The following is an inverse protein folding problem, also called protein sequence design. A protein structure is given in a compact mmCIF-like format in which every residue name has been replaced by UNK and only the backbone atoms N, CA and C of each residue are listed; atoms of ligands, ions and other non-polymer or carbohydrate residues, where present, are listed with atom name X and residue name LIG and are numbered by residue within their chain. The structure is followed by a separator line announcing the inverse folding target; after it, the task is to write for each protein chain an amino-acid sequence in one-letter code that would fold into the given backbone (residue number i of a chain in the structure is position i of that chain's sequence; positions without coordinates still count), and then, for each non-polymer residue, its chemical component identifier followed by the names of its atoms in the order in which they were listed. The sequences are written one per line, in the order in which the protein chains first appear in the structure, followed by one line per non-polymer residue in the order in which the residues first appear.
data_IF_100725317346
#
_entry.id   IF_100725317346
#
_cell.length_a   1.000
_cell.length_b   1.000
_cell.length_c   1.000
_cell.angle_alpha   90.00
_cell.angle_beta   90.00
_cell.angle_gamma   90.00
#
_symmetry.space_group_name_H-M   'P 1'
#
loop_
_entity.id
_entity.type
_entity.pdbx_description
1 polymer ?
#
# COMPACT_ATOMS: atom_id res chain seq x y z
N UNK A 1 -28.82 0.73 0.52
CA UNK A 1 -29.17 1.53 0.13
C UNK A 1 -29.37 1.75 -1.21
N UNK A 2 -30.80 1.71 -1.01
CA UNK A 2 -32.02 1.92 -2.67
C UNK A 2 -31.17 1.50 -4.28
N UNK A 3 -31.68 0.67 -4.69
CA UNK A 3 -30.91 0.66 -6.04
C UNK A 3 -31.30 2.15 -6.77
N UNK A 4 -32.38 2.71 -6.61
CA UNK A 4 -32.74 4.08 -7.36
C UNK A 4 -31.59 5.31 -6.78
N UNK A 5 -31.55 5.17 -5.50
CA UNK A 5 -30.25 6.37 -5.15
C UNK A 5 -28.63 6.06 -5.84
N UNK A 6 -28.79 5.01 -5.88
CA UNK A 6 -27.40 4.46 -6.28
C UNK A 6 -27.59 5.05 -7.55
N UNK A 7 -27.85 4.66 -8.32
CA UNK A 7 -28.44 5.49 -9.79
C UNK A 7 -27.91 7.27 -9.58
N UNK A 8 -29.30 7.42 -8.78
CA UNK A 8 -29.02 8.83 -9.34
C UNK A 8 -27.86 9.50 -8.64
N UNK A 9 -26.94 9.20 -7.54
CA UNK A 9 -25.34 9.56 -7.50
C UNK A 9 -24.82 9.41 -8.45
N UNK A 10 -24.90 8.25 -9.61
CA UNK A 10 -23.68 8.15 -10.54
C UNK A 10 -23.62 9.22 -11.37
N UNK A 11 -24.34 9.90 -11.98
CA UNK A 11 -23.89 11.69 -12.41
C UNK A 11 -23.45 12.02 -11.68
N UNK A 12 -23.75 12.70 -10.67
CA UNK A 12 -22.95 13.45 -9.34
C UNK A 12 -21.48 12.91 -9.07
N UNK A 13 -21.21 11.77 -8.86
CA UNK A 13 -19.90 11.38 -9.00
C UNK A 13 -18.87 11.51 -10.20
N UNK A 14 -19.81 11.33 -11.55
CA UNK A 14 -18.91 11.36 -12.82
C UNK A 14 -18.64 12.79 -13.23
N UNK A 15 -19.59 13.47 -12.59
CA UNK A 15 -18.77 15.23 -13.03
C UNK A 15 -17.99 15.14 -12.00
N UNK A 16 -17.92 15.08 -10.59
CA UNK A 16 -17.25 15.47 -9.70
C UNK A 16 -15.67 14.68 -9.34
N UNK A 17 -15.91 13.57 -9.55
CA UNK A 17 -14.58 12.74 -9.56
C UNK A 17 -14.33 11.58 -10.82
N UNK A 18 -14.78 11.97 -11.86
CA UNK A 18 -14.86 10.97 -13.52
C UNK A 18 -15.89 9.54 -13.32
N UNK A 19 -15.92 9.47 -14.68
CA UNK A 19 -17.01 8.58 -14.96
C UNK A 19 -16.03 7.03 -14.14
N UNK A 20 -14.92 6.58 -13.74
CA UNK A 20 -14.03 5.22 -13.40
C UNK A 20 -14.66 5.26 -11.92
N UNK A 21 -14.94 6.58 -11.25
CA UNK A 21 -14.52 6.72 -9.99
C UNK A 21 -16.37 6.23 -9.81
N UNK A 22 -17.25 6.96 -10.41
CA UNK A 22 -18.99 6.56 -10.67
C UNK A 22 -19.07 5.01 -10.56
N UNK A 23 -18.67 4.22 -11.63
CA UNK A 23 -18.89 2.57 -12.04
C UNK A 23 -18.36 2.16 -11.11
N UNK A 24 -17.00 2.26 -10.34
CA UNK A 24 -16.38 1.51 -9.26
C UNK A 24 -17.30 1.22 -8.25
N UNK A 25 -17.78 3.06 -7.71
CA UNK A 25 -18.22 3.18 -6.23
C UNK A 25 -19.53 2.60 -6.41
N UNK A 26 -20.40 2.45 -7.63
CA UNK A 26 -21.63 1.77 -7.57
C UNK A 26 -21.31 0.01 -7.98
N UNK A 27 -20.70 0.04 -8.82
CA UNK A 27 -20.20 -1.80 -8.44
C UNK A 27 -20.59 -2.34 -7.13
N UNK A 28 -19.38 -1.62 -6.62
CA UNK A 28 -18.58 -2.13 -5.03
C UNK A 28 -20.25 -1.88 -4.05
N UNK A 29 -20.90 -1.05 -4.36
CA UNK A 29 -22.34 -1.19 -3.59
C UNK A 29 -23.27 -1.95 -3.52
N UNK A 30 -22.92 -2.49 -4.71
CA UNK A 30 -24.02 -4.28 -5.30
C UNK A 30 -24.25 -5.00 -3.78
N UNK A 31 -25.53 -5.43 -3.35
CA UNK A 31 -26.01 -5.93 -2.76
C UNK A 31 -25.38 -7.40 -3.26
N UNK A 32 -25.28 -7.57 -4.86
CA UNK A 32 -24.70 -9.12 -5.35
C UNK A 32 -23.74 -9.28 -5.48
N UNK A 33 -22.83 -10.50 -5.07
CA UNK A 33 -21.55 -10.53 -5.33
C UNK A 33 -21.47 -10.51 -6.92
N UNK A 34 -20.04 -9.57 -6.86
CA UNK A 34 -19.75 -9.27 -8.32
C UNK A 34 -19.17 -10.54 -9.21
N UNK A 35 -19.50 -10.95 -10.24
CA UNK A 35 -18.62 -11.80 -10.70
C UNK A 35 -16.89 -11.30 -11.10
N UNK A 36 -16.29 -12.32 -11.11
CA UNK A 36 -14.93 -11.85 -11.06
C UNK A 36 -14.31 -11.47 -12.34
N UNK A 37 -14.70 -12.74 -13.35
CA UNK A 37 -14.05 -12.34 -14.75
C UNK A 37 -14.96 -11.68 -15.65
N UNK A 38 -16.09 -11.13 -15.15
CA UNK A 38 -17.00 -9.68 -15.61
C UNK A 38 -16.06 -8.75 -15.24
N UNK A 39 -15.92 -8.46 -13.64
CA UNK A 39 -15.04 -7.18 -13.19
C UNK A 39 -13.72 -7.15 -13.83
N UNK A 40 -12.76 -8.18 -13.51
CA UNK A 40 -11.81 -7.66 -14.37
C UNK A 40 -11.79 -7.48 -15.80
N UNK A 41 -12.25 -8.06 -16.65
CA UNK A 41 -12.36 -7.49 -18.00
C UNK A 41 -13.29 -6.00 -18.08
N UNK A 42 -13.72 -6.11 -17.49
CA UNK A 42 -14.51 -4.31 -17.24
C UNK A 42 -13.46 -3.46 -16.67
N UNK A 43 -12.93 -3.99 -15.85
CA UNK A 43 -11.51 -2.85 -15.08
C UNK A 43 -10.95 -2.49 -15.97
N UNK A 44 -9.97 -3.97 -16.12
CA UNK A 44 -8.60 -3.89 -17.17
C UNK A 44 -8.70 -3.34 -18.18
N UNK A 45 -10.04 -3.91 -19.33
CA UNK A 45 -9.88 -3.92 -20.70
C UNK A 45 -9.29 -2.14 -20.66
N UNK A 46 -8.13 -1.75 -21.74
CA UNK A 46 -8.41 -0.78 -22.58
C UNK A 46 -9.62 -0.47 -23.40
N UNK A 47 -9.99 0.84 -23.21
CA UNK A 47 -11.38 1.49 -24.00
C UNK A 47 -10.57 2.43 -25.19
N UNK A 48 -10.66 2.90 -26.02
CA UNK A 48 -10.59 3.65 -26.84
C UNK A 48 -10.48 5.03 -26.73
N UNK A 49 -9.10 5.38 -27.67
CA UNK A 49 -7.77 6.58 -26.82
C UNK A 49 -8.50 7.21 -26.68
N UNK A 50 -9.01 8.02 -27.06
CA UNK A 50 -10.33 9.21 -26.85
C UNK A 50 -10.61 9.69 -25.37
N UNK A 51 -11.57 8.03 -24.45
CA UNK A 51 -11.71 7.95 -23.65
C UNK A 51 -10.79 7.70 -22.53
N UNK A 52 -10.17 7.00 -23.17
CA UNK A 52 -8.78 6.93 -21.70
C UNK A 52 -7.98 8.42 -21.82
N UNK A 53 -7.89 8.85 -22.45
CA UNK A 53 -7.27 10.19 -22.61
C UNK A 53 -8.26 11.18 -21.78
N UNK A 54 -9.49 11.23 -21.51
CA UNK A 54 -10.36 12.30 -21.15
C UNK A 54 -10.19 11.37 -19.66
N UNK A 55 -10.42 10.02 -19.46
CA UNK A 55 -10.12 9.43 -18.13
C UNK A 55 -8.76 9.66 -17.53
N UNK A 56 -7.70 9.85 -17.90
CA UNK A 56 -6.44 10.38 -17.69
C UNK A 56 -6.62 11.50 -17.55
N UNK A 57 -7.06 12.28 -17.86
CA UNK A 57 -6.62 14.18 -18.12
C UNK A 57 -7.54 14.79 -16.59
N UNK A 58 -8.98 13.85 -16.26
CA UNK A 58 -9.75 14.25 -15.26
C UNK A 58 -8.96 14.23 -13.63
N UNK A 59 -9.11 14.98 -12.99
CA UNK A 59 -10.62 16.12 -12.98
C UNK A 59 -9.60 17.00 -13.88
N UNK A 60 -10.46 18.20 -14.62
CA UNK A 60 -9.56 18.86 -15.20
C UNK A 60 -9.24 19.82 -14.35
N UNK A 61 -8.20 20.57 -14.67
CA UNK A 61 -6.97 21.69 -13.98
C UNK A 61 -7.66 22.68 -12.63
N UNK A 62 -8.72 22.93 -12.96
CA UNK A 62 -9.55 24.11 -12.51
C UNK A 62 -9.88 23.44 -11.01
N UNK A 63 -10.96 22.03 -10.95
CA UNK A 63 -10.70 21.26 -10.04
C UNK A 63 -9.86 20.31 -9.10
N UNK A 64 -8.83 20.44 -9.71
CA UNK A 64 -7.62 19.72 -8.94
C UNK A 64 -7.17 20.11 -7.55
N UNK A 65 -7.16 21.59 -7.35
CA UNK A 65 -7.24 22.57 -6.17
C UNK A 65 -8.14 22.30 -5.58
N UNK A 66 -9.25 22.66 -5.45
CA UNK A 66 -10.41 22.74 -4.94
C UNK A 66 -10.54 20.79 -3.95
N UNK A 67 -10.42 19.31 -5.09
CA UNK A 67 -10.31 18.52 -4.71
C UNK A 67 -9.07 17.74 -3.86
N UNK A 68 -7.79 18.34 -4.06
CA UNK A 68 -6.57 18.37 -3.21
C UNK A 68 -6.98 19.03 -1.94
N UNK A 69 -7.69 20.30 -1.65
CA UNK A 69 -8.05 20.52 -0.79
C UNK A 69 -8.77 20.16 -0.08
N UNK A 70 -9.86 19.70 -0.40
CA UNK A 70 -11.05 18.66 0.32
C UNK A 70 -10.90 17.70 0.90
N UNK A 71 -10.00 16.62 0.18
CA UNK A 71 -8.40 15.06 -0.05
C UNK A 71 -7.80 15.79 1.57
N UNK A 72 -7.11 16.76 1.71
CA UNK A 72 -6.32 17.03 2.95
C UNK A 72 -6.88 16.98 4.00
N UNK A 73 -8.38 17.64 3.92
CA UNK A 73 -8.50 17.72 4.94
C UNK A 73 -9.16 16.36 6.20
N UNK A 74 -9.31 15.23 5.28
CA UNK A 74 -10.25 13.77 5.22
C UNK A 74 -8.87 13.41 6.43
N UNK A 75 -9.05 12.75 7.52
CA UNK A 75 -8.40 12.10 8.45
C UNK A 75 -8.41 10.80 7.52
N UNK A 76 -6.97 10.51 7.11
CA UNK A 76 -6.45 9.49 6.37
C UNK A 76 -5.85 8.14 7.44
N UNK A 77 -5.49 8.51 8.50
CA UNK A 77 -5.41 7.41 9.36
C UNK A 77 -6.79 6.28 9.89
N UNK A 78 -8.02 7.64 9.77
CA UNK A 78 -8.93 6.63 9.94
C UNK A 78 -9.35 5.83 9.14
N UNK A 79 -9.03 6.12 6.92
CA UNK A 79 -9.10 5.32 5.92
C UNK A 79 -8.21 4.33 5.84
N UNK A 80 -6.65 3.97 6.63
CA UNK A 80 -5.87 3.18 6.41
C UNK A 80 -6.54 2.17 7.42
N UNK A 81 -6.43 2.52 9.05
CA UNK A 81 -7.34 1.62 9.92
C UNK A 81 -8.33 0.89 9.41
N UNK A 82 -9.25 1.69 8.92
CA UNK A 82 -10.97 0.76 8.16
C UNK A 82 -10.51 -0.16 7.10
N UNK A 83 -9.25 -0.18 6.32
CA UNK A 83 -8.99 -0.77 5.49
C UNK A 83 -8.08 -2.21 5.78
N UNK A 84 -7.44 -2.00 7.00
CA UNK A 84 -7.03 -3.16 7.55
C UNK A 84 -7.47 -3.66 8.92
N UNK A 85 -8.37 -3.22 9.41
CA UNK A 85 -9.29 -3.91 10.46
C UNK A 85 -10.38 -4.49 9.79
N UNK A 86 -10.15 -5.46 8.76
CA UNK A 86 -10.74 -6.81 8.55
C UNK A 86 -10.32 -8.36 9.05
N UNK A 87 -10.81 -8.73 9.46
CA UNK A 87 -10.69 -10.31 9.90
C UNK A 87 -9.22 -10.91 8.94
N UNK A 88 -8.35 -11.25 10.14
CA UNK A 88 -7.35 -12.06 9.42
C UNK A 88 -7.36 -12.84 8.52
N UNK A 89 -8.36 -13.99 8.78
CA UNK A 89 -8.76 -15.17 8.18
C UNK A 89 -9.16 -14.59 7.01
N UNK A 90 -9.46 -13.53 6.34
CA UNK A 90 -9.61 -13.23 5.31
C UNK A 90 -8.83 -12.72 4.78
N UNK A 91 -7.95 -12.07 5.25
CA UNK A 91 -6.72 -11.97 4.33
C UNK A 91 -6.01 -13.20 3.92
N UNK A 92 -6.21 -14.26 4.92
CA UNK A 92 -5.31 -15.35 4.67
C UNK A 92 -6.03 -16.03 3.44
N UNK A 93 -7.09 -15.86 2.89
CA UNK A 93 -7.98 -16.20 1.54
C UNK A 93 -7.53 -15.70 0.29
N UNK A 94 -6.17 -14.68 0.24
CA UNK A 94 -5.74 -13.97 -0.75
C UNK A 94 -4.38 -14.03 -0.85
N UNK A 95 -3.61 -13.70 0.36
CA UNK A 95 -1.79 -13.56 0.87
C UNK A 95 -1.59 -14.90 0.82
N UNK A 96 0.26 -14.76 0.95
CA UNK A 96 1.30 -16.31 0.66
C UNK A 96 0.34 -16.81 2.25
N UNK A 97 0.40 -18.10 2.30
CA UNK A 97 0.38 -18.47 3.62
C UNK A 97 1.86 -18.58 4.15
N UNK A 98 2.92 -18.40 3.43
CA UNK A 98 4.08 -18.42 4.86
C UNK A 98 4.49 -16.87 5.70
N UNK A 99 4.29 -16.00 4.98
CA UNK A 99 4.62 -14.52 6.16
C UNK A 99 3.25 -13.79 5.88
N UNK A 100 1.99 -13.73 5.13
CA UNK A 100 1.04 -12.94 5.00
C UNK A 100 1.47 -11.59 4.74
N UNK A 101 2.43 -11.40 3.54
CA UNK A 101 2.89 -10.14 3.01
C UNK A 101 1.96 -9.56 2.65
N UNK A 102 1.08 -8.18 2.47
CA UNK A 102 0.57 -7.39 1.79
C UNK A 102 0.84 -6.62 1.16
N UNK A 103 2.07 -6.45 0.82
CA UNK A 103 2.78 -5.84 -0.64
C UNK A 103 3.18 -6.36 -1.77
N UNK A 104 4.06 -5.55 -3.23
CA UNK A 104 4.12 -5.84 -3.72
C UNK A 104 5.22 -7.13 -3.96
N UNK A 105 5.10 -8.37 -4.79
CA UNK A 105 5.98 -9.18 -4.70
C UNK A 105 7.32 -9.43 -6.20
N UNK A 106 8.06 -10.32 -6.01
CA UNK A 106 8.92 -10.28 -7.16
C UNK A 106 8.71 -11.24 -8.24
N UNK A 107 7.68 -11.39 -9.03
CA UNK A 107 7.36 -11.80 -10.02
C UNK A 107 8.73 -11.70 -10.98
N UNK A 108 9.63 -12.43 -11.51
CA UNK A 108 10.71 -12.59 -12.57
C UNK A 108 9.85 -13.37 -13.95
N UNK A 109 9.95 -14.11 -13.66
CA UNK A 109 9.56 -15.22 -15.06
C UNK A 109 8.07 -15.05 -15.67
N UNK A 110 7.01 -14.66 -14.10
CA UNK A 110 5.37 -14.87 -14.55
C UNK A 110 5.40 -16.46 -14.00
N UNK A 111 5.37 -17.31 -13.84
CA UNK A 111 5.70 -18.36 -13.28
C UNK A 111 6.14 -19.16 -12.02
N UNK A 112 6.53 -18.03 -11.34
CA UNK A 112 6.17 -18.21 -9.53
C UNK A 112 4.97 -18.21 -9.28
N UNK A 113 4.96 -19.03 -8.12
CA UNK A 113 3.80 -18.77 -6.94
C UNK A 113 4.13 -17.73 -5.77
N UNK A 114 3.07 -17.42 -6.06
CA UNK A 114 2.98 -15.92 -4.95
C UNK A 114 3.97 -16.07 -3.68
N UNK A 115 3.73 -17.46 -3.04
CA UNK A 115 4.86 -17.87 -1.61
C UNK A 115 6.62 -17.53 -2.62
N UNK A 116 6.71 -17.94 -3.62
CA UNK A 116 7.67 -17.80 -4.08
C UNK A 116 8.25 -16.50 -4.31
N UNK A 117 7.31 -15.44 -5.07
CA UNK A 117 7.71 -14.24 -5.26
C UNK A 117 7.86 -13.29 -4.21
N UNK A 118 7.12 -13.81 -2.82
CA UNK A 118 6.89 -12.92 -1.43
C UNK A 118 8.40 -13.93 -1.40
N UNK A 119 8.98 -14.66 -1.29
CA UNK A 119 9.82 -15.02 -0.44
C UNK A 119 11.17 -14.60 -1.50
N UNK A 120 11.30 -14.27 -2.84
CA UNK A 120 12.21 -13.37 -3.08
C UNK A 120 12.36 -11.62 -2.86
N UNK A 121 10.94 -11.21 -3.19
CA UNK A 121 11.03 -9.81 -2.27
C UNK A 121 11.78 -9.79 -0.79
N UNK A 122 11.32 -10.91 0.31
CA UNK A 122 11.80 -10.46 1.41
C UNK A 122 13.04 -10.79 1.33
N UNK A 123 13.62 -11.95 0.55
CA UNK A 123 15.54 -12.13 0.91
C UNK A 123 16.18 -10.78 -0.36
N UNK A 124 15.27 -10.25 -0.77
CA UNK A 124 16.51 -9.10 -1.65
C UNK A 124 16.22 -8.03 -0.93
N UNK A 125 14.99 -7.42 -0.17
CA UNK A 125 15.43 -6.30 0.57
C UNK A 125 15.95 -6.82 1.86
N UNK A 126 15.94 -8.18 2.64
CA UNK A 126 17.09 -8.68 3.71
C UNK A 126 18.49 -8.33 2.98
N UNK A 127 19.00 -8.30 1.73
CA UNK A 127 20.18 -8.23 1.39
C UNK A 127 20.81 -6.40 1.40
N UNK A 128 19.72 -6.09 0.75
CA UNK A 128 19.52 -4.00 0.96
C UNK A 128 19.58 -3.97 2.40
N UNK A 129 18.97 -4.93 3.61
CA UNK A 129 19.01 -4.01 4.76
C UNK A 129 20.03 -4.59 5.49
N UNK A 130 20.81 -5.61 5.31
CA UNK A 130 21.85 -6.33 5.88
C UNK A 130 21.71 -6.43 7.18
N UNK A 131 20.99 -6.98 7.67
CA UNK A 131 20.94 -6.92 9.22
C UNK A 131 21.58 -7.94 10.00
N UNK A 132 22.17 -7.43 11.18
CA UNK A 132 23.35 -8.20 11.96
C UNK A 132 22.54 -8.57 13.32
N UNK A 133 23.24 -9.35 14.34
CA UNK A 133 22.80 -9.42 15.32
C UNK A 133 23.15 -8.30 16.36
N UNK A 134 22.42 -8.47 17.22
CA UNK A 134 22.73 -7.07 18.10
C UNK A 134 22.44 -5.37 17.43
N UNK A 135 21.95 -5.79 16.46
CA UNK A 135 20.96 -4.13 15.59
C UNK A 135 20.09 -3.87 15.80
N UNK A 136 19.57 -2.63 16.28
CA UNK A 136 18.46 -2.01 16.83
C UNK A 136 17.82 -1.79 15.71
N UNK A 137 16.62 -3.00 14.84
CA UNK A 137 16.02 -2.51 13.78
C UNK A 137 14.48 -2.14 14.21
N UNK A 138 13.98 -1.05 13.33
CA UNK A 138 12.79 -1.13 12.95
C UNK A 138 12.10 -0.88 12.25
N UNK A 139 11.16 -1.21 12.02
CA UNK A 139 9.85 -1.73 10.90
C UNK A 139 8.94 -0.81 11.01
N UNK A 140 8.46 0.09 10.23
CA UNK A 140 7.57 1.20 9.80
C UNK A 140 6.33 0.49 9.08
N UNK A 141 5.29 0.13 10.08
CA UNK A 141 4.04 -0.59 9.34
C UNK A 141 4.42 -2.29 8.99
N UNK A 142 4.54 -2.59 10.35
CA UNK A 142 4.65 -4.14 10.13
C UNK A 142 3.81 -5.28 10.02
N UNK A 143 2.69 -4.91 9.92
CA UNK A 143 1.86 -5.74 9.41
C UNK A 143 2.07 -7.12 10.20
N UNK A 144 1.56 -8.22 9.81
CA UNK A 144 1.64 -9.57 10.43
C UNK A 144 3.00 -9.77 10.73
N UNK A 145 4.11 -9.00 10.83
CA UNK A 145 5.25 -9.37 11.48
C UNK A 145 6.09 -10.26 10.10
N UNK A 146 5.87 -10.38 8.82
CA UNK A 146 6.67 -11.14 7.80
C UNK A 146 7.75 -10.94 7.80
N UNK A 147 8.35 -9.51 7.69
CA UNK A 147 9.71 -9.22 7.14
C UNK A 147 10.70 -9.44 8.92
N UNK A 148 9.86 -9.06 10.04
CA UNK A 148 10.28 -9.25 11.27
C UNK A 148 10.80 -10.48 11.28
N UNK A 149 9.74 -11.63 10.86
CA UNK A 149 10.21 -13.28 10.78
C UNK A 149 11.56 -13.38 10.01
N UNK A 150 11.31 -12.70 9.15
CA UNK A 150 12.53 -13.28 7.97
C UNK A 150 13.78 -13.00 8.23
N UNK A 151 13.97 -11.79 9.70
CA UNK A 151 15.21 -10.93 9.78
C UNK A 151 15.46 -11.96 10.98
N UNK A 152 14.64 -12.67 11.98
CA UNK A 152 14.76 -13.32 12.80
C UNK A 152 15.14 -14.67 12.74
N UNK A 153 14.62 -15.52 11.43
CA UNK A 153 14.98 -16.39 11.09
C UNK A 153 16.79 -16.23 10.06
N UNK A 154 16.83 -15.28 10.14
CA UNK A 154 18.60 -15.05 9.33
C UNK A 154 19.44 -14.64 10.58
N UNK A 155 19.23 -13.80 11.82
CA UNK A 155 19.87 -13.31 12.75
C UNK A 155 19.85 -13.86 14.19
N UNK A 156 18.77 -14.85 14.02
CA UNK A 156 18.63 -15.48 15.34
C UNK A 156 18.33 -14.18 16.75
N UNK A 157 18.18 -13.01 16.24
CA UNK A 157 17.76 -12.10 17.33
C UNK A 157 17.41 -11.81 16.85
N UNK A 158 15.59 -11.87 18.28
CA UNK A 158 14.64 -11.25 18.03
C UNK A 158 14.55 -9.69 18.97
N UNK A 159 15.39 -9.91 20.02
CA UNK A 159 15.03 -8.49 21.43
C UNK A 159 15.31 -7.17 20.92
N UNK A 160 16.12 -7.12 19.32
CA UNK A 160 16.44 -5.77 18.90
C UNK A 160 15.20 -5.36 17.87
N UNK A 161 14.62 -6.60 17.45
CA UNK A 161 13.66 -6.19 16.44
C UNK A 161 12.29 -5.08 16.96
N UNK A 162 11.79 -4.45 16.19
CA UNK A 162 10.77 -3.39 16.75
C UNK A 162 9.86 -3.54 15.34
N UNK A 163 8.70 -3.46 16.00
CA UNK A 163 7.56 -2.83 14.22
C UNK A 163 6.48 -1.78 14.93
N UNK A 164 5.95 -0.95 14.47
CA UNK A 164 5.29 -0.35 14.74
C UNK A 164 3.79 -0.89 13.49
N UNK A 165 2.40 -0.53 13.99
CA UNK A 165 1.44 -0.51 13.64
C UNK A 165 0.39 0.46 13.86
N UNK A 166 -0.92 0.51 12.68
CA UNK A 166 -1.91 1.11 13.50
C UNK A 166 -3.41 0.52 13.69
N UNK A 167 -2.94 -1.05 13.36
CA UNK A 167 -4.10 -2.11 13.27
C UNK A 167 -4.08 -3.24 14.96
N UNK A 168 -4.38 -3.10 16.00
CA UNK A 168 -4.85 -3.61 17.25
C UNK A 168 -4.71 -5.21 16.95
N UNK A 169 -5.33 -5.54 16.06
CA UNK A 169 -5.18 -7.02 15.57
C UNK A 169 -3.91 -7.59 14.84
N UNK A 170 -3.27 -6.65 14.45
CA UNK A 170 -1.96 -7.41 13.68
C UNK A 170 -1.01 -6.93 15.16
N UNK A 171 -1.20 -6.09 16.23
CA UNK A 171 -0.63 -6.18 17.64
C UNK A 171 -0.78 -7.75 18.19
N UNK A 172 -1.90 -8.02 18.14
CA UNK A 172 -2.36 -9.18 19.07
C UNK A 172 -2.23 -10.64 18.27
N UNK A 173 -1.92 -10.50 16.90
CA UNK A 173 -1.21 -11.70 15.67
C UNK A 173 0.00 -11.44 16.04
N UNK A 174 0.65 -10.78 16.28
CA UNK A 174 2.64 -10.55 16.79
C UNK A 174 2.55 -11.69 17.98
N UNK A 175 1.77 -10.80 18.75
CA UNK A 175 2.14 -11.59 20.50
C UNK A 175 1.68 -12.60 20.11
N UNK A 176 0.93 -13.68 19.61
CA UNK A 176 -0.02 -14.39 19.51
C UNK A 176 0.74 -15.77 18.78
N UNK A 177 1.29 -15.63 17.63
CA UNK A 177 2.06 -16.42 16.06
C UNK A 177 3.22 -16.02 16.50
N UNK A 178 4.40 -14.88 16.66
CA UNK A 178 5.91 -15.08 17.01
C UNK A 178 5.93 -14.24 18.19
N UNK A 179 5.64 -13.65 18.93
CA UNK A 179 6.20 -12.79 20.62
C UNK A 179 6.90 -11.76 20.03
N UNK A 180 7.12 -11.01 18.45
CA UNK A 180 8.09 -9.81 18.08
C UNK A 180 7.14 -8.82 18.88
N UNK A 181 7.86 -7.96 19.79
CA UNK A 181 7.72 -6.24 19.90
C UNK A 181 7.39 -5.71 18.96
N UNK A 182 5.67 -5.51 18.99
CA UNK A 182 5.23 -4.51 17.99
C UNK A 182 4.16 -3.54 18.71
N UNK A 183 4.59 -2.17 18.91
CA UNK A 183 3.59 -1.51 19.17
C UNK A 183 2.44 -0.74 18.27
N UNK A 184 1.32 -0.81 18.70
CA UNK A 184 0.49 0.49 18.18
C UNK A 184 0.98 1.37 18.55
N UNK A 185 1.52 2.32 16.58
CA UNK A 185 2.08 3.46 16.97
C UNK A 185 1.75 4.00 15.58
N UNK A 186 1.94 5.17 15.37
CA UNK A 186 2.01 5.87 14.49
C UNK A 186 3.07 6.50 14.33
N UNK A 187 3.43 5.89 13.10
CA UNK A 187 5.17 6.20 12.59
C UNK A 187 5.25 7.70 12.24
N UNK A 188 4.40 8.32 11.52
CA UNK A 188 3.82 9.29 11.23
C UNK A 188 4.42 10.49 12.26
N UNK A 189 3.65 10.80 13.39
CA UNK A 189 3.38 11.39 13.91
C UNK A 189 4.29 11.94 15.28
N UNK A 190 4.79 10.01 15.62
CA UNK A 190 5.48 9.63 16.70
C UNK A 190 7.10 10.13 16.78
N UNK A 191 7.40 10.37 18.07
CA UNK A 191 8.94 11.02 18.15
C UNK A 191 10.47 9.43 18.24
N UNK A 192 11.01 9.74 17.78
CA UNK A 192 12.22 8.94 17.82
C UNK A 192 13.35 9.15 18.97
N UNK A 193 14.17 8.65 19.86
CA UNK A 193 15.56 9.39 20.68
C UNK A 193 16.33 9.24 19.30
N UNK A 194 17.63 10.22 19.63
CA UNK A 194 18.13 10.67 18.47
C UNK A 194 19.52 9.55 18.03
N UNK A 195 19.61 8.39 17.71
CA UNK A 195 21.25 7.48 17.72
C UNK A 195 20.52 6.40 17.75
N UNK A 196 19.07 5.99 18.09
CA UNK A 196 18.78 5.20 18.83
C UNK A 196 18.75 3.65 17.98
N UNK A 197 18.49 3.69 17.00
CA UNK A 197 18.18 2.79 15.46
C UNK A 197 20.02 2.67 14.82
N UNK A 198 19.91 1.56 14.34
CA UNK A 198 21.07 0.86 13.55
C UNK A 198 20.23 0.94 12.42
N UNK A 199 19.17 0.22 12.04
CA UNK A 199 18.44 -0.15 10.58
C UNK A 199 17.24 0.46 10.97
N UNK A 200 15.96 0.86 10.05
CA UNK A 200 15.09 1.18 9.51
C UNK A 200 14.69 0.20 8.64
N UNK A 201 13.13 -0.10 8.26
CA UNK A 201 12.64 -0.02 6.99
C UNK A 201 11.01 -0.21 7.11
N UNK A 202 10.79 0.39 5.39
CA UNK A 202 9.26 0.00 5.19
C UNK A 202 8.68 -0.78 4.15
N UNK A 203 8.28 -1.15 4.61
CA UNK A 203 7.30 -2.45 3.25
C UNK A 203 5.88 -1.44 3.05
N UNK A 204 5.09 -1.46 2.05
CA UNK A 204 4.10 -1.30 1.79
C UNK A 204 3.40 -0.37 2.80
N UNK A 205 4.03 0.50 3.52
CA UNK A 205 3.20 1.84 4.49
C UNK A 205 3.97 3.35 4.24
N UNK A 206 4.68 3.54 3.55
CA UNK A 206 5.27 4.66 3.68
C UNK A 206 4.20 5.81 2.10
N UNK A 207 3.41 4.91 1.44
CA UNK A 207 3.06 5.30 0.57
C UNK A 207 1.84 6.06 1.37
N UNK A 208 1.58 5.69 2.64
CA UNK A 208 0.69 6.29 3.46
C UNK A 208 1.17 7.81 4.04
N UNK A 209 2.12 8.16 3.95
CA UNK A 209 2.82 9.33 4.17
C UNK A 209 2.36 10.51 2.82
N UNK A 210 1.99 11.60 3.76
CA UNK A 210 1.34 12.47 2.86
C UNK A 210 2.42 13.48 2.21
N UNK A 211 2.58 14.04 0.82
CA UNK A 211 3.77 14.37 0.52
C UNK A 211 4.30 15.87 1.52
N UNK A 212 3.55 16.79 2.06
CA UNK A 212 3.69 17.23 3.27
C UNK A 212 4.30 17.03 4.61
N UNK A 213 4.06 15.82 4.76
CA UNK A 213 4.20 15.10 6.08
C UNK A 213 6.05 14.28 5.48
N UNK A 214 6.07 13.82 4.21
CA UNK A 214 7.39 13.46 4.26
C UNK A 214 8.90 13.99 4.86
N UNK A 215 9.23 15.39 4.01
CA UNK A 215 10.63 15.99 4.90
C UNK A 215 10.50 15.96 6.72
N UNK A 216 9.07 16.17 7.34
CA UNK A 216 9.01 15.64 8.81
C UNK A 216 9.69 14.36 9.19
N UNK A 217 8.85 13.82 8.48
CA UNK A 217 9.07 12.05 8.88
C UNK A 217 10.69 11.71 8.91
N UNK A 218 11.30 12.11 7.40
CA UNK A 218 12.68 12.07 6.83
C UNK A 218 13.31 12.16 7.81
N UNK A 219 13.15 13.96 8.07
CA UNK A 219 13.97 14.52 8.89
C UNK A 219 14.14 13.58 11.00
N UNK A 220 13.12 13.31 11.02
CA UNK A 220 13.11 12.28 12.10
C UNK A 220 13.73 11.06 12.24
N UNK A 221 13.20 10.77 11.67
CA UNK A 221 14.30 9.02 10.79
C UNK A 221 15.89 9.52 10.65
N UNK A 222 16.29 10.41 9.63
CA UNK A 222 17.69 10.50 10.23
C UNK A 222 18.45 11.25 11.55
N UNK A 223 17.38 11.57 12.22
CA UNK A 223 18.15 11.76 13.40
C UNK A 223 18.10 10.64 14.43
N UNK A 224 16.88 9.26 14.61
CA UNK A 224 16.73 8.40 14.63
C UNK A 224 18.01 7.73 14.61
N UNK A 225 18.58 7.14 13.27
CA UNK A 225 19.67 6.32 12.76
C UNK A 225 21.23 6.87 13.42
N UNK A 226 21.99 5.88 13.86
CA UNK A 226 23.42 6.15 13.72
C UNK A 226 23.23 6.38 13.22
N UNK A 227 25.12 7.22 12.78
CA UNK A 227 25.91 7.52 11.61
C UNK A 227 26.27 6.13 10.86
N UNK A 228 26.26 6.50 9.65
CA UNK A 228 26.04 4.75 8.58
C UNK A 228 24.86 3.90 8.98
N UNK A 229 23.87 3.97 9.61
CA UNK A 229 22.78 3.70 9.67
C UNK A 229 22.01 3.92 8.07
N UNK A 230 20.97 2.80 8.51
CA UNK A 230 20.54 2.60 6.56
C UNK A 230 18.78 2.50 6.94
N UNK A 231 18.10 3.42 6.29
CA UNK A 231 16.37 2.95 6.19
C UNK A 231 16.45 2.69 4.33
N UNK A 232 15.46 1.29 4.65
CA UNK A 232 15.28 0.65 3.45
C UNK A 232 13.99 1.14 3.35
N UNK A 233 13.34 1.65 2.08
CA UNK A 233 11.66 1.84 1.77
C UNK A 233 11.56 0.62 0.84
N UNK A 234 10.14 0.08 0.72
CA UNK A 234 9.50 -0.26 -0.25
C UNK A 234 8.12 0.20 -0.95
N UNK A 235 7.88 0.76 -1.75
CA UNK A 235 6.64 1.62 -1.73
C UNK A 235 6.02 1.77 -2.99
N UNK A 236 4.82 2.55 -3.38
CA UNK A 236 4.04 3.08 -4.14
C UNK A 236 4.38 4.42 -4.24
N UNK A 237 4.55 4.89 -5.22
CA UNK A 237 4.90 6.34 -5.58
C UNK A 237 4.26 6.42 -7.55
N UNK A 238 3.72 8.05 -7.26
CA UNK A 238 2.99 8.37 -8.59
C UNK A 238 4.93 8.66 -9.27
N UNK A 239 4.02 8.50 -10.92
CA UNK A 239 5.47 8.56 -11.59
C UNK A 239 5.03 10.39 -11.85
N UNK A 240 3.83 10.90 -11.85
CA UNK A 240 3.79 12.21 -12.16
C UNK A 240 3.57 13.19 -11.16
N UNK A 241 3.97 14.74 -11.38
CA UNK A 241 3.75 15.24 -10.09
C UNK A 241 2.21 15.89 -10.19
N UNK A 242 1.58 16.03 -10.95
CA UNK A 242 0.41 16.29 -11.27
C UNK A 242 -0.85 15.26 -10.67
N UNK A 243 -1.78 15.44 -10.02
CA UNK A 243 -2.31 14.40 -9.20
C UNK A 243 -3.56 13.92 -10.92
N UNK A 244 -2.90 12.95 -11.20
CA UNK A 244 -4.23 11.92 -12.30
C UNK A 244 -5.33 11.60 -11.49
N UNK A 245 -6.24 11.17 -12.85
CA UNK A 245 -7.15 11.33 -12.59
C UNK A 245 -7.26 9.40 -11.28
N UNK A 246 -6.85 8.65 -11.74
CA UNK A 246 -6.41 7.60 -11.23
C UNK A 246 -5.99 7.64 -9.38
N UNK A 247 -5.67 8.50 -9.07
CA UNK A 247 -5.08 8.84 -7.91
C UNK A 247 -6.44 9.49 -7.20
N UNK A 248 -7.67 9.81 -7.78
CA UNK A 248 -9.34 9.94 -7.19
C UNK A 248 -9.25 8.87 -7.23
N UNK A 249 -9.63 7.63 -7.41
CA UNK A 249 -9.97 6.55 -7.70
C UNK A 249 -9.87 6.35 -6.00
N UNK A 250 -8.30 6.11 -5.82
CA UNK A 250 -7.88 5.81 -4.34
C UNK A 250 -8.66 6.40 -3.21
N UNK A 251 -9.30 7.39 -3.13
CA UNK A 251 -10.52 8.05 -2.71
C UNK A 251 -11.52 7.24 -2.04
N UNK A 252 -12.21 6.13 -3.16
CA UNK A 252 -12.77 5.21 -2.88
C UNK A 252 -12.38 3.95 -1.32
N UNK A 253 -10.67 3.09 -1.23
CA UNK A 253 -10.12 2.47 -1.13
C UNK A 253 -9.52 3.46 0.45
N UNK A 254 -8.37 4.06 -0.06
CA UNK A 254 -8.15 4.79 1.20
C UNK A 254 -8.31 6.15 0.97
N UNK A 255 -9.26 6.68 1.86
CA UNK A 255 -10.05 8.31 1.65
C UNK A 255 -8.95 8.81 2.44
N UNK A 256 -8.69 10.05 1.50
CA UNK A 256 -7.65 11.26 1.96
C UNK A 256 -5.98 11.04 1.82
N UNK A 257 -5.15 9.45 0.95
CA UNK A 257 -4.09 9.04 0.94
C UNK A 257 -4.05 10.27 -0.45
N UNK A 258 -3.16 10.48 -0.19
CA UNK A 258 -2.12 11.31 -1.65
C UNK A 258 -0.33 10.75 -1.58
N UNK A 259 -0.32 9.90 -2.72
CA UNK A 259 1.14 9.42 -2.75
C UNK A 259 1.98 10.42 -2.82
N UNK A 260 3.44 10.84 -2.89
CA UNK A 260 4.34 11.52 -3.40
C UNK A 260 4.53 10.74 -4.56
N UNK A 261 4.89 12.09 -5.56
CA UNK A 261 5.68 11.55 -6.57
C UNK A 261 7.46 10.88 -6.04
N UNK A 262 7.62 10.45 -7.16
CA UNK A 262 9.48 9.63 -6.67
C UNK A 262 10.42 10.72 -7.06
N UNK A 263 10.40 11.62 -7.91
CA UNK A 263 10.77 12.92 -7.76
C UNK A 263 10.83 14.14 -6.70
N UNK A 264 9.86 13.83 -6.07
CA UNK A 264 9.85 14.62 -5.09
C UNK A 264 10.25 14.21 -3.85
N UNK A 265 9.56 12.86 -3.63
CA UNK A 265 10.23 12.00 -3.05
C UNK A 265 11.84 11.62 -2.24
N UNK A 266 12.70 11.10 -3.41
CA UNK A 266 14.20 11.57 -3.89
C UNK A 266 15.00 12.58 -3.13
N UNK A 267 13.80 14.11 -3.62
CA UNK A 267 14.65 15.36 -3.62
C UNK A 267 14.31 15.66 -1.81
N UNK A 268 13.56 15.11 -1.50
CA UNK A 268 12.94 15.37 0.50
C UNK A 268 14.01 14.11 1.47
N UNK A 269 14.38 13.28 0.72
CA UNK A 269 15.67 12.05 1.26
C UNK A 269 16.71 12.80 1.71
N UNK A 270 17.11 13.55 0.03
CA UNK A 270 18.58 14.53 0.34
C UNK A 270 18.43 15.61 0.51
N UNK A 271 17.29 16.30 1.04
CA UNK A 271 17.24 17.37 1.66
C UNK A 271 17.16 17.45 3.85
N UNK A 272 17.04 16.05 3.50
CA UNK A 272 16.98 15.30 5.09
C UNK A 272 18.08 14.89 5.41
N UNK A 273 19.28 14.91 4.11
CA UNK A 273 20.88 14.36 4.83
C UNK A 273 21.24 12.99 4.46
N UNK A 274 19.69 12.11 4.06
CA UNK A 274 19.99 10.82 3.76
C UNK A 274 21.21 10.76 1.82
N UNK A 275 21.83 10.02 2.11
CA UNK A 275 22.15 9.71 0.03
C UNK A 275 21.79 8.10 0.12
N UNK A 276 20.93 8.45 -1.29
CA UNK A 276 20.26 7.30 -1.71
C UNK A 276 21.46 6.84 -2.69
N UNK A 277 21.45 5.18 -2.26
CA UNK A 277 22.57 4.24 -2.74
C UNK A 277 22.46 3.20 -3.15
N UNK A 278 20.88 3.29 -3.26
CA UNK A 278 19.97 2.47 -4.34
C UNK A 278 18.76 2.39 -4.86
N UNK A 279 18.60 2.13 -6.04
CA UNK A 279 16.76 2.24 -6.56
C UNK A 279 16.67 1.17 -7.29
N UNK A 280 15.56 0.69 -7.28
CA UNK A 280 14.80 -0.66 -8.41
C UNK A 280 13.23 0.20 -8.32
N UNK A 281 13.26 -0.75 -9.51
CA UNK A 281 11.37 -0.43 -9.76
C UNK A 281 10.99 -2.05 -10.26
N UNK A 282 9.67 -2.37 -9.41
CA UNK A 282 8.76 -3.19 -8.97
C UNK A 282 7.81 -3.18 -9.67
N UNK A 283 7.24 -4.97 -10.34
CA UNK A 283 5.78 -4.76 -11.25
C UNK A 283 4.92 -5.26 -10.08
N UNK A 284 3.82 -4.54 -9.76
CA UNK A 284 2.64 -4.86 -9.54
C UNK A 284 1.87 -5.45 -9.43
N UNK A 285 1.45 -5.70 -10.99
CA UNK A 285 0.62 -6.27 -11.64
C UNK A 285 0.74 -7.78 -11.43
N UNK A 286 1.42 -8.91 -11.11
CA UNK A 286 1.69 -9.85 -11.33
C UNK A 286 1.00 -10.11 -9.79
N UNK A 287 1.26 -9.53 -8.94
CA UNK A 287 0.79 -9.92 -7.10
C UNK A 287 -0.63 -9.49 -7.23
N UNK A 288 -1.11 -8.11 -8.02
CA UNK A 288 -2.65 -7.74 -7.73
C UNK A 288 -3.40 -8.84 -8.34
N UNK A 289 -2.67 -9.23 -9.31
CA UNK A 289 -3.47 -10.33 -9.77
C UNK A 289 -3.80 -11.91 -9.34
N UNK A 290 -2.57 -11.88 -8.65
CA UNK A 290 -2.27 -13.52 -7.84
C UNK A 290 -3.29 -13.27 -6.71
N UNK A 291 -3.61 -11.90 -5.96
CA UNK A 291 -4.50 -11.54 -4.90
C UNK A 291 -5.95 -11.92 -5.10
N UNK A 292 -6.28 -11.34 -6.89
CA UNK A 292 -7.47 -11.29 -7.04
C UNK A 292 -8.01 -12.59 -7.64
N UNK A 293 -7.76 -13.43 -7.86
CA UNK A 293 -7.35 -14.67 -8.73
C UNK A 293 -7.68 -15.83 -7.36
N UNK A 294 -7.00 -15.27 -5.95
CA UNK A 294 -7.17 -16.21 -4.78
C UNK A 294 -8.25 -15.78 -4.19
N UNK A 295 -8.62 -14.92 -4.00
CA UNK A 295 -9.91 -13.99 -3.54
C UNK A 295 -11.31 -14.80 -4.86
N UNK A 296 -10.99 -14.32 -5.55
CA UNK A 296 -12.30 -14.93 -6.29
C UNK A 296 -12.55 -16.53 -5.87
N UNK A 297 -11.11 -17.35 -6.71
CA UNK A 297 -11.49 -18.95 -5.42
C UNK A 297 -12.11 -19.22 -4.31
N UNK A 298 -11.51 -18.28 -3.14
CA UNK A 298 -12.35 -17.73 -2.01
C UNK A 298 -13.54 -17.13 -1.87
N UNK A 299 -14.46 -17.09 -2.76
CA UNK A 299 -15.55 -16.16 -2.99
C UNK A 299 -16.77 -16.70 -2.09
N UNK A 300 -17.13 -17.84 -1.54
CA UNK A 300 -17.91 -18.19 -0.82
C UNK A 300 -17.36 -17.72 0.87
N UNK A 301 -16.58 -18.33 0.81
CA UNK A 301 -15.63 -18.15 2.49
C UNK A 301 -15.88 -16.56 2.38
N UNK A 302 -15.11 -16.00 1.53
CA UNK A 302 -14.96 -14.48 1.71
C UNK A 302 -16.68 -13.61 2.24
N UNK A 303 -17.43 -13.74 1.64
CA UNK A 303 -18.35 -13.21 1.99
C UNK A 303 -19.02 -13.41 3.22
N UNK A 304 -19.02 -15.06 3.39
CA UNK A 304 -19.35 -15.61 4.84
C UNK A 304 -18.48 -14.66 6.00
N UNK A 305 -17.20 -14.47 5.57
CA UNK A 305 -16.75 -13.77 6.98
C UNK A 305 -16.89 -12.25 6.85
N UNK A 306 -16.62 -11.41 6.20
CA UNK A 306 -17.04 -9.78 5.44
C UNK A 306 -17.59 -9.47 4.93
N UNK A 307 -19.30 -10.39 4.42
CA UNK A 307 -20.27 -9.81 3.64
C UNK A 307 -19.67 -9.29 2.39
N UNK A 308 -20.76 -9.19 1.47
CA UNK A 308 -20.60 -8.88 0.10
C UNK A 308 -20.23 -7.76 -0.43
N UNK A 309 -20.18 -6.66 0.28
CA UNK A 309 -19.82 -5.23 0.09
C UNK A 309 -18.35 -4.89 0.11
N UNK A 310 -17.75 -6.21 1.26
CA UNK A 310 -16.56 -5.88 1.55
C UNK A 310 -15.78 -7.08 0.29
N UNK A 311 -16.43 -7.96 0.42
CA UNK A 311 -15.47 -9.16 -1.19
C UNK A 311 -15.69 -8.04 -2.37
N UNK A 312 -16.58 -7.37 -2.77
CA UNK A 312 -17.15 -6.63 -4.18
C UNK A 312 -15.68 -5.30 -4.14
N UNK A 313 -15.55 -4.93 -2.99
CA UNK A 313 -14.68 -3.65 -2.54
C UNK A 313 -13.03 -4.11 -2.86
N UNK A 314 -13.16 -5.37 -1.99
CA UNK A 314 -11.30 -5.95 -2.29
C UNK A 314 -11.18 -6.40 -4.12
N UNK A 315 -12.18 -6.97 -4.22
CA UNK A 315 -12.15 -7.17 -6.03
C UNK A 315 -12.05 -6.30 -6.74
N UNK A 316 -12.85 -5.06 -6.49
CA UNK A 316 -12.62 -3.93 -7.55
C UNK A 316 -11.11 -3.52 -6.92
N UNK A 317 -10.85 -3.26 -5.94
CA UNK A 317 -9.56 -3.12 -5.71
C UNK A 317 -8.49 -3.36 -6.47
N UNK A 318 -7.98 -5.01 -6.23
CA UNK A 318 -7.34 -5.38 -6.87
C UNK A 318 -7.30 -4.62 -8.52
N UNK A 319 -8.71 -5.43 -9.20
CA UNK A 319 -8.20 -5.14 -10.49
C UNK A 319 -8.60 -3.53 -11.10
N UNK A 320 -8.90 -2.50 -10.74
CA UNK A 320 -8.05 -0.92 -10.67
C UNK A 320 -7.10 -0.70 -10.10
N UNK A 321 -6.23 -1.25 -9.18
CA UNK A 321 -5.08 -1.30 -8.70
C UNK A 321 -4.22 -1.83 -10.03
N UNK A 322 -4.50 -2.84 -10.17
CA UNK A 322 -3.72 -3.26 -11.85
C UNK A 322 -3.86 -2.34 -12.94
N UNK A 323 -4.78 -2.02 -12.88
CA UNK A 323 -4.75 -1.15 -13.79
C UNK A 323 -3.96 0.16 -14.05
N UNK A 324 -3.80 0.85 -12.44
CA UNK A 324 -3.46 1.86 -12.38
C UNK A 324 -2.03 1.79 -12.81
N UNK A 325 -1.03 0.68 -12.11
CA UNK A 325 -0.04 0.18 -12.88
C UNK A 325 0.30 0.02 -13.94
N UNK A 326 -0.79 -0.96 -14.61
CA UNK A 326 -0.42 -1.30 -16.66
C UNK A 326 -0.46 -0.03 -17.19
N UNK A 327 -1.36 1.52 -16.83
CA UNK A 327 -1.30 2.94 -17.23
C UNK A 327 -0.07 3.31 -17.25
N UNK A 328 0.99 2.77 -16.22
CA UNK A 328 2.48 3.48 -15.47
C UNK A 328 1.35 4.80 -15.01
N UNK A 329 0.47 4.78 -14.15
CA UNK A 329 0.34 6.35 -13.40
C UNK A 329 1.30 6.14 -12.51
N UNK A 330 1.89 5.14 -11.37
CA UNK A 330 2.17 4.83 -10.52
C UNK A 330 3.47 3.68 -10.37
N UNK A 331 4.18 3.08 -9.97
CA UNK A 331 5.29 2.21 -10.39
C UNK A 331 5.79 2.07 -8.46
N UNK A 332 6.21 1.24 -7.96
CA UNK A 332 6.52 0.31 -6.85
C UNK A 332 8.28 0.51 -6.94
N UNK A 333 8.72 1.35 -5.78
CA UNK A 333 9.99 1.45 -5.82
C UNK A 333 10.74 0.89 -4.15
N UNK A 334 11.87 0.35 -4.56
CA UNK A 334 12.76 -0.22 -3.27
C UNK A 334 13.80 1.48 -3.47
N UNK A 335 14.09 2.19 -2.43
CA UNK A 335 15.31 2.97 -1.88
C UNK A 335 15.89 2.39 -1.06
N UNK A 336 17.48 2.40 -1.07
CA UNK A 336 18.34 2.33 0.22
C UNK A 336 18.64 3.83 0.66
N UNK A 337 18.90 4.35 1.60
CA UNK A 337 18.78 5.39 2.01
C UNK A 337 19.97 5.80 3.33
N UNK A 338 21.20 5.99 3.76
CA UNK A 338 22.37 6.00 3.84
C UNK A 338 22.62 7.43 4.69
N UNK A 339 22.80 7.42 6.35
CA UNK A 339 23.02 8.24 7.20
C UNK A 339 24.41 8.95 7.55
#
# INVERSE_FOLDING_TARGET
MNALLRFAALPAEAVVYGPSFGILNWMIRSPVPLDPEATWRRVTQRTIAPVEWFCASYPPPFLRGPLLAAKRRQDHLLGISAHYDVSNEFYELFLDQRYMFYSCADFLTGRETLEEAQQRKADFILRLLDPKPGERILELGCGWGAMLKRIYETTGDKEHLLGYTLSKEQVAYNDQHHGFKVEFKNFITCDYPDQSLDKIYSIGAWEHVRPHEVPVVLGKLHRALVPGGRLVQHFLCRLQEALPSAAIISQIFFPGSINSSFRYHVRACEAAGFRVTHTSVHDYRPTLRAWFDNLARNRRRAIELVGVRTYNRYLAFFASSWRYFDQMTGFVVRLVLEK
#
